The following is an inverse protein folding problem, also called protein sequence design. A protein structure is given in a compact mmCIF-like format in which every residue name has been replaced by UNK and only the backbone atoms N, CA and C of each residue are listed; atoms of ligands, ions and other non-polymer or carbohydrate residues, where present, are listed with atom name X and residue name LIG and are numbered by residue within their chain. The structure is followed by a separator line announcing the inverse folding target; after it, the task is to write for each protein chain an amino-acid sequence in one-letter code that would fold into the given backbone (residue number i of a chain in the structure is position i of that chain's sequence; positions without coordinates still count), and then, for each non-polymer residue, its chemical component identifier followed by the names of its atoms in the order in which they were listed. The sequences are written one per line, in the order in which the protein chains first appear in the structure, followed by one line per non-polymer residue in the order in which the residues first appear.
data_IF_665276209968
#
_entry.id   IF_665276209968
#
_cell.length_a   1.000
_cell.length_b   1.000
_cell.length_c   1.000
_cell.angle_alpha   90.00
_cell.angle_beta   90.00
_cell.angle_gamma   90.00
#
_symmetry.space_group_name_H-M   'P 1'
#
loop_
_entity.id
_entity.type
_entity.pdbx_description
1 polymer ?
#
# COMPACT_ATOMS: atom_id res chain seq x y z
N UNK A 1 15.97 -5.22 20.84
CA UNK A 1 14.53 -5.38 19.92
C UNK A 1 14.39 -4.68 18.77
N UNK A 2 13.74 -5.06 17.69
CA UNK A 2 13.68 -4.06 16.13
C UNK A 2 12.75 -3.53 16.38
N UNK A 3 13.01 -2.01 16.32
CA UNK A 3 11.72 -1.34 16.31
C UNK A 3 10.91 -1.13 15.13
N UNK A 4 9.71 -1.84 15.19
CA UNK A 4 8.65 -1.88 13.86
C UNK A 4 7.91 -0.90 13.86
N UNK A 5 7.46 0.47 14.77
CA UNK A 5 6.95 1.50 14.32
C UNK A 5 7.41 2.93 13.43
N UNK A 6 8.95 2.77 13.83
CA UNK A 6 9.58 3.71 13.45
C UNK A 6 9.72 3.50 11.39
N UNK A 7 9.55 4.79 10.90
CA UNK A 7 9.65 4.40 9.30
C UNK A 7 11.34 4.07 8.81
N UNK A 8 11.18 3.85 7.72
CA UNK A 8 12.44 3.28 7.17
C UNK A 8 12.35 4.36 5.55
N UNK A 9 13.43 4.38 5.37
CA UNK A 9 13.37 5.19 4.45
C UNK A 9 12.23 5.14 2.88
N UNK A 10 11.75 3.54 2.70
CA UNK A 10 11.14 3.14 2.03
C UNK A 10 9.31 3.78 2.77
N UNK A 11 9.31 3.57 3.76
CA UNK A 11 7.81 3.67 4.68
C UNK A 11 7.30 5.18 4.68
N UNK A 12 8.76 6.16 4.97
CA UNK A 12 8.37 7.39 5.34
C UNK A 12 7.16 8.25 4.22
N UNK A 13 6.80 8.75 5.10
CA UNK A 13 5.58 9.45 3.62
C UNK A 13 5.93 10.91 3.43
N UNK A 14 7.27 11.40 4.47
CA UNK A 14 7.63 12.69 3.78
C UNK A 14 6.89 13.39 3.90
N UNK A 15 6.80 14.93 3.00
CA UNK A 15 5.66 15.80 3.48
C UNK A 15 4.43 15.42 3.23
N UNK A 16 3.98 14.21 2.84
CA UNK A 16 2.46 13.65 2.47
C UNK A 16 2.23 13.01 3.66
N UNK A 17 2.43 13.11 5.16
CA UNK A 17 2.42 11.95 6.20
C UNK A 17 0.83 12.60 6.78
N UNK A 18 0.18 13.50 6.43
CA UNK A 18 -1.09 14.21 7.00
C UNK A 18 -2.50 13.18 6.53
N UNK A 19 -1.77 12.80 4.76
CA UNK A 19 -3.07 11.99 4.29
C UNK A 19 -3.03 10.60 4.69
N UNK A 20 -1.91 9.94 5.31
CA UNK A 20 -2.14 8.72 6.15
C UNK A 20 -2.78 8.82 7.51
N UNK A 21 -2.79 10.41 8.31
CA UNK A 21 -2.83 10.14 9.63
C UNK A 21 -5.01 10.70 8.97
N UNK A 22 -5.13 11.21 8.72
CA UNK A 22 -6.30 11.45 7.98
C UNK A 22 -7.27 10.05 7.91
N UNK A 23 -6.51 9.42 7.61
CA UNK A 23 -7.05 7.55 7.53
C UNK A 23 -7.92 7.20 8.41
N UNK A 24 -9.14 6.70 8.26
CA UNK A 24 -9.97 6.03 9.81
C UNK A 24 -9.23 4.88 10.17
N UNK A 25 -9.28 5.02 11.10
CA UNK A 25 -8.15 3.98 12.29
C UNK A 25 -9.06 2.69 12.30
N UNK A 26 -9.37 2.13 10.78
CA UNK A 26 -9.69 0.55 10.70
C UNK A 26 -9.20 0.22 9.79
N UNK A 27 -8.38 -0.81 9.73
CA UNK A 27 -7.39 -1.58 8.88
C UNK A 27 -8.27 -1.95 7.36
N UNK A 28 -9.37 -1.94 7.16
CA UNK A 28 -10.15 -2.56 5.92
C UNK A 28 -10.07 -1.32 4.98
N UNK A 29 -10.74 0.21 6.18
CA UNK A 29 -10.31 1.35 4.90
C UNK A 29 -8.99 1.67 5.06
N UNK A 30 -7.93 1.25 5.53
CA UNK A 30 -6.49 1.78 5.28
C UNK A 30 -5.91 0.51 3.87
N UNK A 31 -6.52 -0.47 4.10
CA UNK A 31 -6.33 -1.57 2.79
C UNK A 31 -7.39 -0.49 1.36
N UNK A 32 -8.08 -0.04 1.56
CA UNK A 32 -9.05 0.45 1.16
C UNK A 32 -8.37 1.61 0.15
N UNK A 33 -7.89 2.68 1.02
CA UNK A 33 -7.46 3.81 0.85
C UNK A 33 -6.13 3.36 -0.36
N UNK A 34 -5.05 1.89 0.16
CA UNK A 34 -3.85 1.89 -0.72
C UNK A 34 -4.58 1.23 -2.41
N UNK A 35 -5.85 0.48 -2.13
CA UNK A 35 -6.49 -0.18 -3.46
C UNK A 35 -6.92 1.47 -4.31
N UNK A 36 -7.41 2.46 -3.53
CA UNK A 36 -7.89 4.18 -4.18
C UNK A 36 -6.52 4.87 -5.10
N UNK A 37 -5.56 4.41 -4.50
CA UNK A 37 -4.32 5.31 -4.65
C UNK A 37 -3.38 4.20 -5.51
N UNK A 38 -3.24 3.13 -5.63
CA UNK A 38 -2.30 1.80 -6.32
C UNK A 38 -3.10 1.32 -7.08
N UNK A 39 -2.75 1.16 -8.17
CA UNK A 39 -3.43 -0.28 -9.22
C UNK A 39 -2.48 -1.01 -9.26
N UNK A 40 -2.70 -2.56 -9.63
CA UNK A 40 -1.76 -3.58 -9.69
C UNK A 40 -1.42 -3.36 -11.15
N UNK A 41 -0.49 -3.28 -11.57
CA UNK A 41 -0.08 -3.26 -13.23
C UNK A 41 0.07 -4.32 -13.97
N UNK A 42 0.22 -5.70 -13.25
CA UNK A 42 -0.34 -6.58 -13.54
C UNK A 42 -1.58 -7.60 -13.68
N UNK A 43 -2.13 -6.92 -13.14
CA UNK A 43 -3.96 -7.31 -12.87
C UNK A 43 -4.92 -6.25 -13.21
N UNK A 44 -4.75 -4.93 -13.45
CA UNK A 44 -5.61 -3.83 -13.37
C UNK A 44 -5.18 -3.41 -14.18
N UNK A 45 -3.88 -2.92 -14.49
CA UNK A 45 -3.10 -1.92 -15.65
C UNK A 45 -2.28 -2.76 -16.68
N UNK A 46 -3.09 -3.78 -16.90
CA UNK A 46 -2.19 -4.39 -18.35
C UNK A 46 -1.69 -3.64 -19.69
N UNK A 47 -2.60 -2.60 -20.10
CA UNK A 47 -2.60 -2.01 -20.68
C UNK A 47 -1.92 -0.33 -20.46
N UNK A 48 -0.85 -0.28 -19.37
CA UNK A 48 -0.21 0.91 -19.14
C UNK A 48 0.95 1.60 -20.28
N UNK A 49 0.41 2.39 -20.42
CA UNK A 49 1.08 3.57 -21.43
C UNK A 49 2.98 3.37 -20.93
N UNK A 50 3.67 3.44 -22.40
CA UNK A 50 5.02 3.30 -22.19
C UNK A 50 5.62 4.33 -21.09
N UNK A 51 5.30 5.38 -21.16
CA UNK A 51 5.50 6.70 -20.43
C UNK A 51 5.27 6.76 -19.21
N UNK A 52 4.34 5.90 -18.39
CA UNK A 52 4.17 5.43 -17.69
C UNK A 52 4.62 4.50 -16.40
N UNK A 53 5.61 3.44 -17.34
CA UNK A 53 6.34 2.51 -16.91
C UNK A 53 7.36 3.00 -15.54
N UNK A 54 7.63 3.93 -15.70
CA UNK A 54 8.65 4.33 -14.58
C UNK A 54 7.82 4.09 -13.08
N UNK A 55 6.01 4.20 -12.97
CA UNK A 55 5.98 4.21 -11.96
C UNK A 55 6.08 3.07 -10.63
N UNK A 56 6.15 1.61 -11.63
CA UNK A 56 6.06 0.54 -11.19
C UNK A 56 7.63 0.05 -10.28
N UNK A 57 8.38 1.24 -10.40
CA UNK A 57 9.51 1.09 -10.18
C UNK A 57 9.81 2.40 -8.77
N UNK A 58 8.42 3.10 -8.33
CA UNK A 58 8.56 3.92 -7.24
C UNK A 58 8.87 3.87 -6.29
N UNK A 59 8.49 2.37 -5.10
CA UNK A 59 9.54 1.95 -4.15
C UNK A 59 9.39 2.95 -3.21
N UNK A 60 9.21 3.95 -3.15
CA UNK A 60 9.06 5.04 -2.23
C UNK A 60 7.55 5.49 -1.89
N UNK A 61 7.41 5.14 -0.79
CA UNK A 61 5.89 5.94 -0.26
C UNK A 61 5.61 7.38 -0.67
N UNK A 62 6.57 8.03 -0.14
CA UNK A 62 6.57 9.53 -0.61
C UNK A 62 6.77 9.56 -2.02
N UNK A 63 7.16 8.91 -3.02
CA UNK A 63 7.49 8.78 -4.01
C UNK A 63 5.96 8.44 -4.84
N UNK A 64 5.67 7.56 -4.21
CA UNK A 64 4.29 7.44 -4.67
C UNK A 64 2.40 7.97 -4.11
N UNK A 65 2.74 8.76 -3.33
CA UNK A 65 1.90 9.80 -2.52
C UNK A 65 1.71 11.13 -3.29
N UNK A 66 3.49 11.40 -3.65
CA UNK A 66 3.62 12.81 -4.62
C UNK A 66 3.21 12.10 -5.91
N UNK A 67 2.70 10.77 -7.19
CA UNK A 67 2.33 10.54 -7.79
C UNK A 67 0.69 10.72 -7.96
N UNK A 68 0.17 10.00 -7.20
CA UNK A 68 -1.17 10.10 -6.62
C UNK A 68 -1.89 11.52 -6.34
N UNK A 69 -0.79 12.51 -5.68
CA UNK A 69 -1.29 14.42 -5.75
C UNK A 69 -1.04 14.92 -6.77
N UNK A 70 -0.24 14.49 -7.76
CA UNK A 70 -0.09 15.61 -8.65
C UNK A 70 -1.33 15.27 -9.37
N UNK A 71 -2.23 14.11 -9.92
CA UNK A 71 -3.07 13.94 -10.77
C UNK A 71 -4.49 13.66 -10.03
N UNK A 72 -4.40 13.23 -8.37
CA UNK A 72 -5.45 13.77 -7.75
C UNK A 72 -5.53 14.09 -6.28
N UNK A 73 -5.31 15.70 -6.55
CA UNK A 73 -5.54 16.18 -5.29
C UNK A 73 -6.31 15.94 -3.95
N UNK A 74 -6.43 15.49 -3.27
CA UNK A 74 -7.37 14.97 -2.01
C UNK A 74 -7.18 13.92 -0.96
N UNK A 75 -7.92 13.60 -0.34
CA UNK A 75 -7.56 12.31 0.99
C UNK A 75 -7.64 10.75 0.29
N UNK A 76 -6.93 10.53 0.83
CA UNK A 76 -6.35 8.78 -0.06
C UNK A 76 -8.29 7.84 0.20
N UNK A 77 -8.59 8.24 0.79
CA UNK A 77 -9.64 7.75 0.72
C UNK A 77 -11.22 8.17 0.03
N UNK A 78 -10.87 8.92 -1.06
CA UNK A 78 -12.05 9.55 -2.20
C UNK A 78 -11.27 7.78 -3.15
N UNK A 79 -12.39 7.45 -3.78
CA UNK A 79 -11.98 7.01 -4.65
C UNK A 79 -11.14 7.55 -6.28
N UNK A 80 -10.05 7.00 -6.77
CA UNK A 80 -9.40 7.36 -7.81
C UNK A 80 -10.01 6.61 -9.34
N UNK A 81 -10.10 7.41 -10.22
CA UNK A 81 -10.54 6.28 -11.70
C UNK A 81 -9.20 5.40 -11.74
N UNK A 82 -9.44 4.40 -11.97
CA UNK A 82 -8.64 3.24 -12.16
C UNK A 82 -7.78 3.73 -13.14
N UNK A 83 -7.46 4.49 -14.16
CA UNK A 83 -6.55 4.50 -15.14
C UNK A 83 -5.81 5.68 -14.69
N UNK A 84 -6.23 6.57 -13.47
CA UNK A 84 -5.61 7.76 -12.61
C UNK A 84 -4.46 7.09 -11.54
N UNK A 85 -4.98 5.98 -11.29
CA UNK A 85 -3.91 5.28 -10.22
C UNK A 85 -2.62 4.76 -10.65
N UNK A 86 -1.91 5.03 -9.18
CA UNK A 86 -0.05 4.92 -9.42
C UNK A 86 0.02 3.56 -10.05
N UNK A 87 0.79 3.18 -10.67
CA UNK A 87 1.32 1.49 -11.48
C UNK A 87 1.71 1.16 -10.02
N UNK A 88 1.56 -0.06 -9.60
CA UNK A 88 2.58 -0.48 -8.79
C UNK A 88 2.15 -2.31 -8.38
N UNK A 89 2.43 -2.49 -7.34
CA UNK A 89 2.22 -4.27 -6.90
C UNK A 89 1.86 -4.42 -5.57
N UNK A 90 1.81 -5.66 -5.04
CA UNK A 90 1.40 -6.08 -3.97
C UNK A 90 2.50 -5.30 -2.92
N UNK A 91 3.68 -5.34 -2.92
CA UNK A 91 4.64 -4.51 -2.73
C UNK A 91 4.09 -3.27 -1.97
N UNK A 92 3.78 -2.71 -3.06
CA UNK A 92 3.26 -1.20 -2.57
C UNK A 92 1.78 -0.90 -2.14
N UNK A 93 0.86 -1.40 -2.18
CA UNK A 93 -0.42 -1.35 -1.44
C UNK A 93 0.64 -1.49 0.15
N UNK A 94 1.23 -2.63 0.42
CA UNK A 94 1.95 -3.50 1.50
C UNK A 94 2.27 -1.64 1.76
N UNK A 95 3.45 -1.60 1.40
CA UNK A 95 3.88 -0.32 2.18
C UNK A 95 3.11 0.92 1.99
N UNK A 96 2.26 1.10 1.51
CA UNK A 96 1.04 2.42 1.87
C UNK A 96 0.57 1.94 3.46
N UNK A 97 0.09 0.59 3.68
CA UNK A 97 -0.30 0.07 4.70
C UNK A 97 0.49 0.30 5.81
N UNK A 98 1.66 -0.29 5.67
CA UNK A 98 2.61 -0.16 6.53
C UNK A 98 3.24 0.90 6.93
N UNK A 99 2.77 2.03 6.10
CA UNK A 99 3.49 3.42 6.30
C UNK A 99 2.31 4.41 7.27
N UNK A 100 0.82 3.66 7.23
CA UNK A 100 0.29 4.37 7.86
C UNK A 100 -0.12 3.69 9.23
N UNK A 101 0.59 2.50 9.33
CA UNK A 101 0.45 2.37 11.02
C UNK A 101 1.31 2.75 11.86
N UNK A 102 2.49 3.03 10.92
CA UNK A 102 3.59 3.48 11.60
C UNK A 102 3.79 5.21 11.95
N UNK A 103 2.91 5.77 11.05
CA UNK A 103 2.24 7.04 11.43
C UNK A 103 1.68 7.36 12.65
N UNK A 104 0.69 6.31 13.04
CA UNK A 104 -0.10 5.87 14.38
C UNK A 104 0.68 5.25 15.63
N UNK A 105 1.55 5.15 15.61
CA UNK A 105 2.87 4.16 16.51
C UNK A 105 2.37 2.66 16.41
N UNK A 106 1.80 2.22 15.76
CA UNK A 106 1.63 0.97 15.32
C UNK A 106 2.34 -0.13 14.79
N UNK A 107 3.35 -0.93 15.61
CA UNK A 107 4.24 -1.79 15.36
C UNK A 107 3.65 -2.71 13.66
N UNK A 108 4.46 -2.66 12.41
CA UNK A 108 4.14 -2.47 11.29
C UNK A 108 5.01 -3.40 10.32
N UNK A 109 5.23 -4.28 9.50
CA UNK A 109 6.09 -4.58 9.02
C UNK A 109 5.57 -5.67 7.67
N UNK A 110 6.21 -5.31 6.14
CA UNK A 110 5.62 -6.28 5.11
C UNK A 110 6.36 -7.72 5.32
N UNK A 111 5.29 -8.59 5.13
CA UNK A 111 5.25 -9.52 5.31
C UNK A 111 5.75 -10.35 3.87
N UNK A 112 7.01 -10.78 3.08
CA UNK A 112 7.02 -11.60 1.70
C UNK A 112 6.79 -13.07 2.30
N UNK A 113 5.68 -13.98 1.22
CA UNK A 113 5.21 -15.39 0.94
C UNK A 113 4.89 -15.50 0.06
N UNK A 114 4.57 -16.64 -0.28
CA UNK A 114 3.39 -17.17 -1.03
C UNK A 114 1.70 -17.32 -0.48
N UNK A 115 1.34 -16.86 -1.62
CA UNK A 115 -0.51 -16.79 -1.33
C UNK A 115 -1.13 -17.86 -2.12
N UNK A 116 -1.93 -18.99 -1.82
CA UNK A 116 -2.40 -19.59 -2.20
C UNK A 116 -3.96 -19.33 -2.80
N UNK A 117 -4.59 -18.89 -2.21
CA UNK A 117 -5.41 -17.81 -2.47
C UNK A 117 -6.03 -17.06 -3.40
N UNK A 118 -4.63 -16.62 -4.05
CA UNK A 118 -5.00 -15.54 -5.32
C UNK A 118 -5.42 -16.23 -6.22
N UNK A 119 -4.69 -17.72 -6.66
CA UNK A 119 -4.99 -18.34 -8.13
C UNK A 119 -5.42 -20.02 -7.56
N UNK A 120 -6.41 -20.47 -7.90
CA UNK A 120 -6.47 -21.94 -7.25
C UNK A 120 -5.37 -22.60 -8.21
N UNK A 121 -4.68 -23.28 -7.17
CA UNK A 121 -3.75 -24.49 -7.62
C UNK A 121 -2.35 -23.80 -7.74
N UNK A 122 -2.25 -22.80 -7.57
CA UNK A 122 -1.00 -21.52 -7.70
C UNK A 122 -0.41 -21.21 -6.38
N UNK A 123 0.56 -21.42 -6.25
CA UNK A 123 1.18 -20.45 -4.90
C UNK A 123 2.48 -19.02 -5.11
N UNK A 124 1.72 -18.14 -6.01
CA UNK A 124 1.99 -16.40 -5.87
C UNK A 124 2.88 -16.09 -5.19
N UNK A 125 4.35 -15.62 -4.99
CA UNK A 125 4.91 -14.58 -4.31
C UNK A 125 3.70 -13.57 -4.33
N UNK A 126 4.30 -12.77 -2.81
CA UNK A 126 3.18 -12.13 -2.62
C UNK A 126 3.99 -11.32 -1.12
N UNK A 127 3.19 -10.06 -1.25
CA UNK A 127 3.82 -9.26 0.20
C UNK A 127 2.45 -8.71 0.80
N UNK A 128 2.15 -9.10 1.90
CA UNK A 128 1.07 -8.46 2.69
C UNK A 128 1.86 -7.34 3.80
N UNK A 129 0.64 -6.97 4.41
CA UNK A 129 1.09 -6.39 5.74
C UNK A 129 0.83 -6.90 7.47
N UNK A 130 1.84 -7.10 8.05
CA UNK A 130 1.83 -7.31 9.33
C UNK A 130 2.04 -6.31 10.44
N UNK A 131 1.10 -6.16 11.58
CA UNK A 131 0.56 -5.24 12.07
C UNK A 131 0.04 -5.95 13.27
N UNK A 132 1.02 -4.82 14.64
CA UNK A 132 0.37 -5.41 16.32
C UNK A 132 -0.83 -5.35 16.23
N UNK A 133 -1.81 -5.65 16.51
CA UNK A 133 -3.19 -5.82 17.51
C UNK A 133 -3.34 -6.59 18.64
N UNK A 134 -3.85 -6.00 19.38
CA UNK A 134 -4.46 -6.71 20.86
C UNK A 134 -3.34 -7.49 21.18
N UNK A 135 -2.22 -7.56 20.96
CA UNK A 135 -1.56 -8.31 22.06
C UNK A 135 -0.76 -9.45 20.78
N UNK A 136 -0.91 -9.26 19.56
CA UNK A 136 -0.46 -10.48 18.67
C UNK A 136 -0.41 -9.48 17.18
N UNK A 137 0.83 -10.18 16.60
CA UNK A 137 0.46 -9.94 15.10
C UNK A 137 -0.43 -10.53 14.07
N UNK A 138 -1.27 -9.38 13.29
CA UNK A 138 -2.06 -9.63 12.18
C UNK A 138 -1.55 -9.61 11.39
N UNK A 139 -2.09 -10.46 10.19
CA UNK A 139 -2.02 -9.91 8.43
C UNK A 139 -3.23 -9.33 7.96
N UNK A 140 -3.08 -7.91 7.35
CA UNK A 140 -3.98 -7.98 6.38
C UNK A 140 -3.15 -7.64 4.50
N UNK A 141 -3.94 -8.25 3.83
CA UNK A 141 -3.62 -7.97 2.61
C UNK A 141 -4.44 -7.23 2.06
N UNK A 142 -4.03 -5.98 1.62
CA UNK A 142 -4.12 -4.93 0.70
C UNK A 142 -5.14 -4.90 -0.55
N UNK A 143 -4.69 -5.93 -1.33
CA UNK A 143 -5.52 -6.41 -2.41
C UNK A 143 -6.67 -7.27 -2.53
N UNK A 144 -6.89 -7.83 -1.50
CA UNK A 144 -8.23 -8.72 -1.14
C UNK A 144 -9.15 -7.78 -0.40
N UNK A 145 -10.43 -7.99 -0.85
CA UNK A 145 -11.71 -7.24 -0.57
C UNK A 145 -12.40 -8.72 0.13
N UNK A 146 -12.24 -8.48 1.83
CA UNK A 146 -13.29 -9.28 2.60
C UNK A 146 -14.55 -9.15 2.30
#
# INVERSE_FOLDING_TARGET
MRDWTSHTPYSDPGRHRELLRELPDRMELICAAARNVIGHYRAEMVDLPEERWDEIDSRWLEVILERDQRRHRGPLTEPRDPSSRVAGCCRDHTLLVVGACRERGVPARSRVGFADYLIPGYHLDHVVAEYWDQGRWRRADPEVVD
#
